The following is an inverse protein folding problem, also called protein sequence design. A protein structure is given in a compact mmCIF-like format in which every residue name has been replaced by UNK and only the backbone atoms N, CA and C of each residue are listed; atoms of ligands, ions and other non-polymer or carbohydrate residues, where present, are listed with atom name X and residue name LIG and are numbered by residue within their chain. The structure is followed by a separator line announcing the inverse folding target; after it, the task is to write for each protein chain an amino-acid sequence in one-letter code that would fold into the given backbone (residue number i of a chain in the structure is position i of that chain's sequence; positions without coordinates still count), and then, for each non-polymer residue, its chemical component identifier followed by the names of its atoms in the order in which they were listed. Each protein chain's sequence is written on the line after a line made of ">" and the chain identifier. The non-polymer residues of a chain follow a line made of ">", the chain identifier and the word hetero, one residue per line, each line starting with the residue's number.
data_IF_379700961794
#
_entry.id   IF_379700961794
#
_cell.length_a   1.000
_cell.length_b   1.000
_cell.length_c   1.000
_cell.angle_alpha   90.00
_cell.angle_beta   90.00
_cell.angle_gamma   90.00
#
_symmetry.space_group_name_H-M   'P 1'
#
loop_
_entity.id
_entity.type
_entity.pdbx_description
1 polymer ?
#
# COMPACT_ATOMS: atom_id res chain seq x y z
N UNK A 1 -8.85 -15.26 -6.79
CA UNK A 1 -8.07 -14.27 -6.51
C UNK A 1 -6.90 -15.17 -5.76
N UNK A 2 -5.65 -15.38 -6.60
CA UNK A 2 -4.35 -16.06 -5.99
C UNK A 2 -3.51 -15.15 -5.84
N UNK A 3 -2.26 -14.94 -5.40
CA UNK A 3 -1.26 -14.65 -5.20
C UNK A 3 -0.13 -15.76 -5.38
N UNK A 4 0.77 -15.31 -5.34
CA UNK A 4 2.56 -16.13 -5.60
C UNK A 4 2.41 -16.71 -4.98
N UNK A 5 2.67 -15.69 -3.66
CA UNK A 5 3.69 -16.03 -2.24
C UNK A 5 2.01 -15.76 -1.03
N UNK A 6 2.68 -16.22 0.12
CA UNK A 6 1.54 -15.83 1.60
C UNK A 6 1.41 -14.38 1.34
N UNK A 7 -0.15 -14.75 1.30
CA UNK A 7 -0.74 -12.93 1.73
C UNK A 7 -0.76 -12.61 2.69
N UNK A 8 -0.38 -11.24 2.96
CA UNK A 8 -0.02 -10.71 4.22
C UNK A 8 -0.65 -9.19 4.53
N UNK A 9 -1.78 -8.86 3.28
CA UNK A 9 -2.09 -7.56 3.75
C UNK A 9 -3.11 -7.60 2.64
N UNK A 10 -4.34 -7.17 3.04
CA UNK A 10 -5.38 -6.79 2.30
C UNK A 10 -6.21 -5.77 2.39
N UNK A 11 -6.60 -4.89 1.56
CA UNK A 11 -7.56 -3.85 1.53
C UNK A 11 -8.45 -3.27 0.56
N UNK A 12 -10.00 -3.24 0.71
CA UNK A 12 -11.47 -2.93 0.41
C UNK A 12 -10.97 -1.40 -0.12
N UNK A 13 -11.10 -0.87 -1.31
CA UNK A 13 -11.56 0.23 -1.95
C UNK A 13 -13.36 0.26 -1.83
N UNK A 14 -13.37 1.49 -1.63
CA UNK A 14 -14.84 2.03 -1.81
C UNK A 14 -15.28 1.70 -3.31
N UNK A 15 -14.85 1.20 -4.16
CA UNK A 15 -15.43 0.93 -5.41
C UNK A 15 -15.17 -0.96 -5.50
N UNK A 16 -15.52 -1.62 -6.62
CA UNK A 16 -15.02 -3.38 -6.26
C UNK A 16 -13.81 -3.59 -6.32
N UNK A 17 -13.00 -2.90 -6.21
CA UNK A 17 -11.61 -2.95 -6.17
C UNK A 17 -11.54 -3.63 -4.71
N UNK A 18 -9.93 -3.97 -4.72
CA UNK A 18 -9.86 -5.44 -3.86
C UNK A 18 -8.43 -5.34 -4.55
N UNK A 19 -7.39 -4.71 -3.33
CA UNK A 19 -5.65 -4.82 -3.41
C UNK A 19 -4.77 -5.74 -2.08
N UNK A 20 -4.13 -6.49 -2.90
CA UNK A 20 -3.77 -7.30 -1.79
C UNK A 20 -2.05 -7.91 -1.80
N UNK A 21 -1.28 -7.88 -0.91
CA UNK A 21 -0.13 -7.42 -0.84
C UNK A 21 0.18 -8.63 -0.93
N UNK A 22 1.82 -9.70 -0.63
CA UNK A 22 2.48 -10.53 -0.42
C UNK A 22 3.64 -10.68 0.43
N UNK A 23 4.24 -11.68 0.97
CA UNK A 23 5.63 -12.12 2.10
C UNK A 23 6.52 -11.37 0.97
N UNK A 24 6.61 -11.34 -0.50
CA UNK A 24 7.83 -11.00 -0.95
C UNK A 24 7.20 -9.55 -2.00
N UNK A 25 6.34 -8.96 -1.41
CA UNK A 25 6.24 -7.18 -2.13
C UNK A 25 6.00 -7.03 -3.50
N UNK A 26 4.97 -8.44 -3.90
CA UNK A 26 4.03 -8.44 -4.92
C UNK A 26 2.78 -7.30 -4.38
N UNK A 27 1.98 -6.77 -4.73
CA UNK A 27 1.05 -6.17 -4.69
C UNK A 27 -0.19 -6.35 -6.07
N UNK A 28 -1.26 -7.16 -6.30
CA UNK A 28 -2.15 -7.16 -7.13
C UNK A 28 -3.56 -6.55 -6.74
N UNK A 29 -4.27 -5.67 -7.56
CA UNK A 29 -5.42 -5.38 -7.51
C UNK A 29 -6.44 -5.81 -8.23
N UNK A 30 -7.43 -6.24 -7.61
CA UNK A 30 -8.75 -7.06 -8.05
C UNK A 30 -10.25 -6.49 -8.43
N UNK A 31 -10.45 -6.90 -9.15
CA UNK A 31 -12.25 -6.58 -9.43
C UNK A 31 -12.69 -7.78 -8.87
N UNK A 32 -13.53 -7.57 -7.36
CA UNK A 32 -13.89 -8.57 -6.89
C UNK A 32 -15.25 -9.36 -7.35
N UNK A 33 -16.37 -8.88 -7.98
CA UNK A 33 -17.06 -9.35 -8.48
C UNK A 33 -16.47 -10.06 -9.68
N UNK A 34 -15.66 -9.95 -10.22
CA UNK A 34 -15.21 -10.79 -11.56
C UNK A 34 -13.89 -11.65 -10.94
N UNK A 35 -13.34 -11.50 -9.89
CA UNK A 35 -12.05 -12.37 -9.51
C UNK A 35 -10.94 -11.98 -10.23
N UNK A 36 -11.07 -10.91 -11.17
CA UNK A 36 -10.01 -10.77 -12.40
C UNK A 36 -8.88 -9.73 -11.86
N UNK A 37 -7.54 -10.03 -11.89
CA UNK A 37 -6.53 -8.98 -11.52
C UNK A 37 -6.60 -8.02 -13.25
N UNK A 38 -6.47 -6.37 -12.14
CA UNK A 38 -7.14 -5.73 -12.69
C UNK A 38 -5.68 -4.87 -12.46
N UNK A 39 -4.74 -4.72 -11.81
CA UNK A 39 -3.39 -4.34 -11.24
C UNK A 39 -2.38 -5.42 -10.71
N UNK A 40 -1.00 -5.44 -10.99
CA UNK A 40 0.01 -5.99 -11.11
C UNK A 40 0.86 -5.06 -10.86
N UNK A 41 1.81 -5.15 -9.72
CA UNK A 41 3.15 -3.97 -9.11
C UNK A 41 4.33 -5.30 -8.20
N UNK A 42 4.55 -5.93 -9.11
CA UNK A 42 5.82 -6.74 -9.47
C UNK A 42 6.81 -6.17 -8.24
N UNK A 43 7.58 -5.25 -8.15
CA UNK A 43 8.73 -4.99 -7.69
C UNK A 43 7.76 -3.71 -6.99
N UNK A 44 6.54 -3.95 -5.87
CA UNK A 44 6.13 -2.67 -5.46
C UNK A 44 7.45 -2.27 -4.07
N UNK A 45 7.48 -3.64 -3.22
CA UNK A 45 8.65 -3.57 -2.67
C UNK A 45 9.49 -4.92 -2.49
N UNK A 46 10.68 -4.76 -1.93
CA UNK A 46 12.10 -5.94 -1.85
C UNK A 46 11.60 -7.26 -0.61
N UNK A 47 10.88 -6.82 0.00
CA UNK A 47 10.03 -7.37 1.12
C UNK A 47 8.60 -7.59 1.69
N UNK A 48 8.26 -8.23 2.18
CA UNK A 48 6.63 -8.09 3.44
C UNK A 48 6.03 -7.00 2.80
N UNK A 49 5.00 -7.02 2.00
CA UNK A 49 3.84 -5.92 2.46
C UNK A 49 2.97 -6.16 3.46
N UNK A 50 2.84 -5.17 4.28
CA UNK A 50 2.72 -5.39 5.96
C UNK A 50 1.25 -4.49 6.02
N UNK A 51 0.76 -3.62 5.30
CA UNK A 51 -0.42 -2.60 5.05
C UNK A 51 -0.44 -2.06 3.89
N UNK A 52 -1.53 -1.66 3.51
CA UNK A 52 -2.47 -1.44 2.17
C UNK A 52 -3.22 -0.27 2.35
N UNK A 53 -2.98 0.77 1.86
CA UNK A 53 -4.19 1.55 1.83
C UNK A 53 -4.68 2.53 0.20
N UNK A 54 -6.00 2.24 -0.19
CA UNK A 54 -6.31 2.87 -1.07
C UNK A 54 -6.65 4.65 -0.80
N UNK A 55 -6.33 5.49 -1.55
CA UNK A 55 -6.17 6.78 -1.53
C UNK A 55 -7.72 7.36 -1.43
N UNK A 56 -7.86 8.19 -0.68
CA UNK A 56 -9.36 8.97 -0.88
C UNK A 56 -10.24 9.24 -2.34
N UNK A 57 -8.57 9.93 -2.96
CA UNK A 57 -8.61 10.33 -4.41
C UNK A 57 -9.13 9.14 -5.32
N UNK A 58 -8.39 7.72 -4.79
CA UNK A 58 -8.90 6.80 -5.48
C UNK A 58 -8.33 6.39 -7.08
N UNK A 59 -6.96 7.23 -7.36
CA UNK A 59 -5.98 7.01 -8.26
C UNK A 59 -4.94 6.46 -7.74
N UNK A 60 -4.78 6.36 -6.21
CA UNK A 60 -3.15 5.93 -5.95
C UNK A 60 -3.62 4.59 -4.82
N UNK A 61 -2.66 4.02 -4.97
CA UNK A 61 -2.31 2.80 -3.61
C UNK A 61 -1.22 3.85 -2.94
N UNK A 62 -1.08 3.41 -0.99
CA UNK A 62 -0.36 3.20 -0.54
C UNK A 62 0.10 1.94 0.06
N UNK A 63 0.98 1.88 0.21
CA UNK A 63 1.90 0.41 0.70
C UNK A 63 2.95 0.26 1.92
N UNK A 64 3.02 -0.47 2.71
CA UNK A 64 3.88 -0.28 4.02
C UNK A 64 4.88 -1.72 3.78
N UNK A 65 5.64 -1.70 4.16
CA UNK A 65 6.66 -3.14 4.19
C UNK A 65 7.41 -3.16 5.47
N UNK A 66 8.32 -4.74 5.28
CA UNK A 66 9.54 -4.89 6.63
C UNK A 66 10.44 -4.32 5.59
N UNK A 67 10.51 -3.79 4.63
CA UNK A 67 11.99 -2.90 4.23
C UNK A 67 11.68 -1.56 4.03
N UNK A 68 10.65 -1.13 5.71
CA UNK A 68 11.08 0.08 6.06
C UNK A 68 10.69 1.61 5.53
N UNK A 69 9.74 1.17 4.60
CA UNK A 69 9.48 2.30 3.33
C UNK A 69 7.89 1.81 3.48
N UNK A 70 7.48 3.51 2.80
CA UNK A 70 5.91 3.13 2.28
C UNK A 70 6.10 3.89 0.91
N UNK A 71 5.39 3.28 0.20
CA UNK A 71 5.53 3.57 -1.23
C UNK A 71 3.91 3.98 -1.76
N UNK A 72 3.70 5.37 -2.48
CA UNK A 72 2.64 5.76 -3.33
C UNK A 72 2.72 5.14 -5.04
N UNK A 73 1.65 4.32 -4.82
CA UNK A 73 1.69 3.54 -6.79
C UNK A 73 0.68 4.50 -7.33
N UNK A 74 0.73 4.53 -8.49
CA UNK A 74 -0.43 5.28 -9.63
C UNK A 74 -0.89 3.75 -9.63
N UNK A 75 -2.80 3.65 -9.83
CA UNK A 75 -3.40 2.80 -10.72
C UNK A 75 -3.88 2.98 -11.94
N UNK A 76 -3.36 4.28 -12.30
CA UNK A 76 -3.62 4.64 -13.93
C UNK A 76 -2.03 3.83 -14.46
N UNK A 77 -1.26 4.64 -13.88
CA UNK A 77 0.18 4.22 -14.85
C UNK A 77 0.99 2.81 -14.74
N UNK A 78 1.07 2.79 -13.42
CA UNK A 78 1.43 0.92 -12.66
C UNK A 78 2.55 1.65 -12.11
N UNK A 79 3.13 3.11 -11.86
CA UNK A 79 4.32 3.40 -11.68
C UNK A 79 4.25 3.21 -9.91
N UNK A 80 5.35 3.16 -9.40
CA UNK A 80 5.99 4.09 -8.11
C UNK A 80 6.29 5.43 -8.19
N UNK A 81 4.78 6.31 -7.85
CA UNK A 81 5.32 7.66 -7.91
C UNK A 81 6.21 8.49 -6.83
N UNK A 82 5.87 8.11 -5.67
CA UNK A 82 6.63 8.41 -4.20
C UNK A 82 7.08 7.58 -3.44
N UNK A 83 7.96 7.61 -2.70
CA UNK A 83 8.37 6.84 -1.48
C UNK A 83 8.60 7.95 0.20
N UNK A 84 8.15 7.58 0.83
CA UNK A 84 8.31 7.59 1.73
C UNK A 84 9.02 7.12 3.04
N UNK A 85 10.40 7.66 3.51
CA UNK A 85 11.50 7.01 4.13
C UNK A 85 11.66 7.76 5.32
N UNK A 86 12.13 7.18 6.84
CA UNK A 86 12.30 7.34 7.95
C UNK A 86 12.01 6.13 9.05
N UNK A 87 11.20 5.59 8.19
CA UNK A 87 10.92 4.46 9.91
C UNK A 87 12.41 3.86 10.03
N UNK A 88 13.00 3.28 10.66
CA UNK A 88 14.14 2.55 11.17
C UNK A 88 14.12 1.03 11.59
N UNK A 89 12.97 0.47 10.88
CA UNK A 89 12.71 -0.52 11.32
C UNK A 89 11.15 -1.06 10.59
N UNK A 90 10.32 -1.66 10.40
CA UNK A 90 9.26 -2.67 9.67
C UNK A 90 8.03 -1.18 9.88
N UNK A 91 7.22 -1.08 8.90
CA UNK A 91 6.12 -0.09 8.62
C UNK A 91 5.32 -1.42 9.01
N UNK A 92 4.31 -1.16 10.27
CA UNK A 92 3.80 -1.76 10.67
C UNK A 92 1.45 -1.55 10.33
N UNK A 93 1.21 -0.33 10.21
CA UNK A 93 0.01 0.17 9.54
C UNK A 93 0.31 1.64 8.85
N UNK A 94 -0.67 2.01 8.29
CA UNK A 94 -0.78 3.18 7.56
C UNK A 94 -2.49 3.83 7.37
N UNK A 95 -2.58 4.96 7.88
CA UNK A 95 -3.98 5.38 7.70
C UNK A 95 -3.54 7.27 7.15
N UNK A 96 -5.17 7.58 6.60
CA UNK A 96 -5.41 8.91 6.64
C UNK A 96 -5.65 9.55 7.74
N UNK A 97 -5.00 11.37 7.78
CA UNK A 97 -6.00 12.30 8.85
C UNK A 97 -7.12 12.00 8.33
N UNK A 98 -8.25 13.10 9.22
CA UNK A 98 -9.51 12.96 8.87
C UNK A 98 -9.79 13.75 7.93
N UNK A 99 -9.05 15.05 7.82
CA UNK A 99 -8.96 15.82 6.63
C UNK A 99 -8.48 15.25 5.16
N UNK A 100 -7.99 14.06 5.20
CA UNK A 100 -7.36 13.52 4.22
C UNK A 100 -6.08 13.83 3.40
N UNK A 101 -5.42 14.96 4.18
CA UNK A 101 -4.05 15.78 3.84
C UNK A 101 -2.84 14.93 4.35
N UNK A 102 -2.92 14.05 5.14
CA UNK A 102 -1.60 13.44 5.76
C UNK A 102 -1.91 12.22 5.77
N UNK A 103 -1.05 11.15 5.31
CA UNK A 103 -0.04 9.84 5.50
C UNK A 103 0.25 9.76 7.26
N UNK A 104 -0.61 8.92 8.05
CA UNK A 104 0.22 8.43 9.36
C UNK A 104 0.43 6.78 9.23
N UNK A 105 1.49 6.74 9.82
CA UNK A 105 1.93 5.81 9.87
C UNK A 105 2.88 5.53 11.29
N UNK A 106 3.04 4.12 11.64
CA UNK A 106 3.58 3.28 12.77
C UNK A 106 4.92 2.29 12.67
N UNK A 107 6.10 2.14 13.14
CA UNK A 107 7.05 1.48 12.93
C UNK A 107 7.23 0.92 13.90
N UNK A 108 7.84 -0.48 13.89
CA UNK A 108 8.64 -1.40 14.61
C UNK A 108 9.54 -0.77 15.54
N UNK A 109 9.90 0.89 14.96
CA UNK A 109 10.67 1.46 15.88
C UNK A 109 10.07 2.05 17.16
N UNK A 110 9.26 2.00 17.18
CA UNK A 110 8.16 2.43 18.03
C UNK A 110 7.75 3.98 17.82
N UNK A 111 7.74 4.19 16.54
CA UNK A 111 7.83 5.44 16.73
C UNK A 111 5.85 5.71 15.31
N UNK A 112 6.12 7.15 15.74
CA UNK A 112 4.79 7.13 14.45
C UNK A 112 5.54 8.55 13.52
N UNK A 113 4.80 8.43 12.24
CA UNK A 113 5.31 9.32 11.65
C UNK A 113 4.18 9.88 10.86
N UNK A 114 4.44 11.29 10.36
CA UNK A 114 3.24 12.17 9.29
C UNK A 114 3.41 12.13 8.25
N UNK A 115 3.15 12.42 7.39
CA UNK A 115 3.91 12.63 5.88
C UNK A 115 3.05 13.07 5.55
N UNK A 116 2.92 14.81 4.85
CA UNK A 116 2.34 15.47 3.83
C UNK A 116 1.63 14.65 2.19
N UNK A 117 0.98 14.75 1.84
CA UNK A 117 0.32 13.74 0.90
C UNK A 117 0.12 14.84 -0.24
N UNK A 118 -0.36 15.55 -0.23
CA UNK A 118 -0.48 17.05 -0.99
C UNK A 118 0.86 17.91 -1.48
N UNK A 119 0.90 17.82 -2.98
CA UNK A 119 1.00 18.82 -3.88
C UNK A 119 0.14 19.50 -5.07
#
# INVERSE_FOLDING_TARGET
>A
MIMENPVTSLVFGESDLLASGDSRGLIKVWRVETGQCVKRFDNAHNQSITCLLFSITKDHLFSGSTDCLIRCHSLKSGSILKEFSGHESFVNSICYSHDGHNLISTGSDGSIRVFLIIT
#
